data_IF_660592184568
#
_entry.id   IF_660592184568
#
_cell.length_a   1.000
_cell.length_b   1.000
_cell.length_c   1.000
_cell.angle_alpha   90.00
_cell.angle_beta   90.00
_cell.angle_gamma   90.00
#
_symmetry.space_group_name_H-M   'P 1'
#
loop_
_entity.id
_entity.type
_entity.pdbx_description
1 polymer ?
#
# COMPACT_ATOMS: atom_id res chain seq x y z
N UNK A 1 -1.20 0.32 -20.14
CA UNK A 1 0.03 0.90 -20.63
C UNK A 1 0.95 -0.23 -20.72
N UNK A 2 1.46 -0.64 -21.40
CA UNK A 2 2.70 -1.70 -21.51
C UNK A 2 3.97 -0.70 -21.39
N UNK A 3 4.84 -1.27 -19.90
CA UNK A 3 6.13 -1.12 -19.81
C UNK A 3 6.98 -1.78 -19.75
N UNK A 4 7.91 -1.30 -20.60
CA UNK A 4 8.99 -2.73 -21.77
C UNK A 4 10.24 -2.57 -20.23
N UNK A 5 10.67 -1.36 -20.03
CA UNK A 5 11.75 -1.55 -18.77
C UNK A 5 11.17 -2.18 -17.69
N UNK A 6 10.48 -1.70 -16.54
CA UNK A 6 9.82 -2.79 -16.04
C UNK A 6 9.16 -4.21 -16.35
N UNK A 7 9.05 -4.26 -17.29
CA UNK A 7 8.42 -5.83 -18.11
C UNK A 7 6.96 -5.79 -17.56
N UNK A 8 5.98 -4.84 -17.31
CA UNK A 8 4.33 -4.82 -16.61
C UNK A 8 3.66 -4.46 -17.63
N UNK A 9 2.53 -4.78 -17.30
CA UNK A 9 1.11 -4.18 -18.17
C UNK A 9 0.67 -3.97 -17.09
N UNK A 10 0.18 -2.85 -16.91
CA UNK A 10 -1.82 -1.86 -16.55
C UNK A 10 -2.48 -1.58 -17.49
N UNK A 11 -3.68 -1.84 -16.93
CA UNK A 11 -5.14 -1.76 -17.46
C UNK A 11 -5.91 -1.16 -16.68
N UNK A 12 -6.20 0.14 -17.31
CA UNK A 12 -7.41 0.72 -16.15
C UNK A 12 -8.53 1.08 -17.27
N UNK A 13 -9.73 0.32 -16.81
CA UNK A 13 -11.04 0.73 -17.84
C UNK A 13 -12.46 1.34 -17.04
N UNK A 14 -13.12 2.32 -16.84
CA UNK A 14 -14.35 2.96 -16.68
C UNK A 14 -15.33 2.38 -17.78
N UNK A 15 -15.90 1.94 -17.04
CA UNK A 15 -17.24 2.52 -17.83
C UNK A 15 -18.56 2.39 -17.02
N UNK A 16 -19.18 2.98 -18.06
CA UNK A 16 -20.72 3.72 -17.50
C UNK A 16 -21.79 3.20 -18.77
N UNK A 17 -22.69 2.76 -18.04
CA UNK A 17 -23.79 2.14 -18.39
C UNK A 17 -25.24 2.88 -18.00
N UNK A 18 -25.81 3.60 -19.15
CA UNK A 18 -27.19 4.57 -18.76
C UNK A 18 -27.97 4.06 -19.51
N UNK A 19 -29.41 3.61 -18.39
CA UNK A 19 -30.47 3.14 -19.64
C UNK A 19 -31.74 4.42 -19.93
N UNK A 20 -31.70 4.78 -20.74
CA UNK A 20 -32.88 5.96 -20.27
C UNK A 20 -34.18 5.64 -19.87
N UNK A 21 -35.41 6.14 -19.62
CA UNK A 21 -36.91 6.19 -18.98
C UNK A 21 -37.45 5.57 -20.41
N UNK A 22 -38.27 4.87 -20.92
CA UNK A 22 -39.00 4.95 -21.64
C UNK A 22 -40.35 6.36 -21.98
N UNK A 23 -40.01 6.59 -23.52
CA UNK A 23 -40.81 8.09 -23.72
C UNK A 23 -42.27 8.06 -23.65
N UNK A 24 -43.08 7.17 -22.76
CA UNK A 24 -44.22 7.34 -22.55
C UNK A 24 -44.89 7.71 -20.99
N UNK A 25 -46.00 8.72 -21.09
CA UNK A 25 -47.03 8.99 -20.48
C UNK A 25 -47.39 8.83 -19.03
N UNK A 26 -46.11 8.28 -18.08
CA UNK A 26 -45.87 7.34 -16.77
C UNK A 26 -45.53 8.49 -16.06
N UNK A 27 -46.12 8.95 -14.96
CA UNK A 27 -45.83 9.89 -13.97
C UNK A 27 -44.39 9.69 -13.32
N UNK A 28 -43.55 9.59 -13.52
CA UNK A 28 -42.03 9.30 -12.99
C UNK A 28 -41.22 10.93 -13.23
N UNK A 29 -40.56 11.00 -11.74
CA UNK A 29 -40.58 12.05 -11.44
C UNK A 29 -39.48 13.26 -12.29
N UNK A 30 -39.73 14.52 -12.51
CA UNK A 30 -38.81 14.98 -13.57
C UNK A 30 -37.00 15.12 -12.58
N UNK A 31 -36.71 14.52 -12.21
CA UNK A 31 -35.26 15.11 -11.72
C UNK A 31 -34.27 13.79 -12.31
N UNK A 32 -34.49 12.54 -12.78
CA UNK A 32 -33.47 11.76 -13.34
C UNK A 32 -34.01 11.51 -14.67
N UNK A 33 -32.96 11.43 -15.96
CA UNK A 33 -33.24 11.08 -17.12
C UNK A 33 -33.06 9.45 -17.60
N UNK A 34 -32.61 8.49 -16.28
CA UNK A 34 -31.97 7.34 -16.37
C UNK A 34 -32.83 6.25 -15.46
N UNK A 35 -33.24 5.15 -16.24
CA UNK A 35 -33.68 3.68 -15.20
C UNK A 35 -32.71 3.44 -14.55
N UNK A 36 -31.56 3.45 -15.25
CA UNK A 36 -30.27 2.56 -14.73
C UNK A 36 -29.37 3.60 -14.68
N UNK A 37 -28.33 3.83 -13.66
CA UNK A 37 -27.47 4.49 -13.82
C UNK A 37 -26.34 3.69 -13.22
N UNK A 38 -25.21 3.10 -13.92
CA UNK A 38 -24.24 1.90 -13.45
C UNK A 38 -22.89 2.45 -13.68
N UNK A 39 -22.10 2.36 -12.63
CA UNK A 39 -20.80 3.23 -13.12
C UNK A 39 -19.74 2.24 -12.01
N UNK A 40 -18.56 1.90 -13.04
CA UNK A 40 -17.34 0.94 -12.43
C UNK A 40 -16.21 1.48 -13.35
N UNK A 41 -15.40 0.83 -12.05
CA UNK A 41 -13.49 1.30 -12.18
C UNK A 41 -12.97 -0.62 -12.35
N UNK A 42 -12.24 -1.33 -14.17
CA UNK A 42 -11.56 -2.05 -13.41
C UNK A 42 -9.90 -1.45 -13.50
N UNK A 43 -9.53 -2.53 -12.49
CA UNK A 43 -8.09 -1.75 -12.61
C UNK A 43 -7.22 -3.48 -12.87
N UNK A 44 -6.39 -3.35 -13.49
CA UNK A 44 -5.52 -4.71 -13.34
C UNK A 44 -4.21 -4.29 -13.58
N UNK A 45 -3.43 -5.18 -13.18
CA UNK A 45 -1.92 -4.69 -13.48
C UNK A 45 -1.20 -6.47 -13.15
N UNK A 46 -0.10 -6.86 -14.22
CA UNK A 46 1.01 -7.71 -14.36
C UNK A 46 2.25 -7.38 -14.83
N UNK A 47 2.89 -8.14 -13.37
CA UNK A 47 4.59 -7.98 -13.96
C UNK A 47 4.93 -9.54 -14.38
N UNK A 48 5.69 -9.08 -15.39
CA UNK A 48 6.78 -10.25 -16.17
C UNK A 48 7.98 -10.42 -15.63
N UNK A 49 8.63 -9.62 -14.82
CA UNK A 49 9.61 -9.61 -13.97
C UNK A 49 9.80 -10.55 -12.64
N UNK A 50 8.10 -10.27 -12.01
CA UNK A 50 7.84 -11.05 -11.12
C UNK A 50 6.77 -11.56 -11.30
N UNK A 51 6.49 -12.99 -11.36
CA UNK A 51 4.90 -13.55 -11.63
C UNK A 51 4.22 -13.29 -10.09
N UNK A 52 4.60 -13.71 -9.37
CA UNK A 52 4.07 -13.06 -7.89
C UNK A 52 3.20 -12.05 -8.11
N UNK A 53 3.73 -10.70 -8.86
CA UNK A 53 2.42 -9.68 -8.66
C UNK A 53 2.32 -9.24 -9.70
N UNK A 54 0.59 -9.51 -9.51
CA UNK A 54 -0.26 -9.10 -10.30
C UNK A 54 -1.69 -9.08 -9.28
N UNK A 55 -2.25 -8.17 -10.61
CA UNK A 55 -4.07 -7.61 -9.69
C UNK A 55 -4.66 -7.70 -10.67
N UNK A 56 -6.22 -7.94 -10.33
CA UNK A 56 -7.25 -7.34 -11.26
C UNK A 56 -8.26 -7.10 -10.26
N UNK A 57 -8.98 -5.85 -10.14
CA UNK A 57 -9.94 -5.25 -8.99
C UNK A 57 -10.60 -4.59 -9.92
N UNK A 58 -11.76 -4.74 -9.72
CA UNK A 58 -13.48 -4.23 -10.60
C UNK A 58 -13.76 -3.63 -8.76
N UNK A 59 -13.72 -1.98 -8.62
CA UNK A 59 -14.04 -1.41 -7.96
C UNK A 59 -13.04 -1.80 -6.30
N UNK A 60 -13.44 -1.37 -4.86
CA UNK A 60 -12.33 -2.02 -4.02
C UNK A 60 -13.47 -1.67 -2.63
N UNK A 61 -13.57 -2.58 -1.28
CA UNK A 61 -14.15 -2.38 -0.28
C UNK A 61 -14.94 -1.23 -0.56
N UNK A 62 -13.86 -0.30 0.00
CA UNK A 62 -13.92 1.26 0.29
C UNK A 62 -14.58 2.15 -0.81
N UNK A 63 -14.40 1.59 -2.13
CA UNK A 63 -14.90 2.39 -3.26
C UNK A 63 -15.99 1.09 -4.20
N UNK A 64 -17.03 0.25 -3.84
CA UNK A 64 -17.50 -0.02 -4.78
C UNK A 64 -18.28 0.25 -5.94
N UNK A 65 -17.93 -0.35 -6.96
CA UNK A 65 -18.45 -0.15 -8.17
C UNK A 65 -20.03 0.21 -7.84
N UNK A 66 -21.28 1.06 -8.26
CA UNK A 66 -22.52 0.93 -8.08
C UNK A 66 -23.47 1.39 -9.16
N UNK A 67 -24.48 0.43 -8.86
CA UNK A 67 -25.60 0.79 -10.12
C UNK A 67 -26.75 1.24 -9.36
N UNK A 68 -27.06 2.40 -9.56
CA UNK A 68 -28.56 3.40 -9.47
C UNK A 68 -30.24 2.72 -10.22
N UNK A 69 -30.74 2.53 -9.37
CA UNK A 69 -32.06 1.30 -10.43
C UNK A 69 -33.09 2.04 -10.07
N UNK A 70 -33.97 2.47 -10.78
CA UNK A 70 -35.22 3.27 -10.61
C UNK A 70 -35.28 4.21 -10.05
N UNK A 71 -34.66 5.30 -10.79
CA UNK A 71 -34.35 6.69 -9.82
C UNK A 71 -34.09 6.33 -8.38
N UNK A 72 -32.56 6.06 -7.95
CA UNK A 72 -32.37 5.97 -6.93
C UNK A 72 -32.86 5.24 -5.75
N UNK A 73 -34.20 4.25 -6.14
CA UNK A 73 -35.10 3.58 -5.14
C UNK A 73 -33.75 2.30 -4.45
N UNK A 74 -33.04 2.02 -5.69
CA UNK A 74 -32.72 0.70 -5.40
C UNK A 74 -30.95 0.71 -6.21
N UNK A 75 -30.34 1.26 -5.11
CA UNK A 75 -28.54 0.36 -5.20
C UNK A 75 -27.77 -0.96 -5.12
N UNK A 76 -27.46 -1.34 -5.86
CA UNK A 76 -26.58 -2.26 -5.99
C UNK A 76 -25.18 -2.07 -6.18
N UNK A 77 -24.39 -2.55 -5.44
CA UNK A 77 -23.10 -2.08 -5.22
C UNK A 77 -22.08 -3.47 -5.30
N UNK A 78 -21.21 -3.43 -5.60
CA UNK A 78 -20.22 -4.66 -5.59
C UNK A 78 -18.62 -5.04 -5.75
N UNK A 79 -17.89 -5.21 -5.12
CA UNK A 79 -16.34 -5.55 -5.93
C UNK A 79 -16.03 -6.59 -5.95
N UNK A 80 -15.07 -7.00 -6.87
CA UNK A 80 -14.10 -7.84 -6.84
C UNK A 80 -12.50 -7.64 -7.47
N UNK A 81 -11.93 -8.28 -6.15
CA UNK A 81 -10.38 -8.01 -6.24
C UNK A 81 -10.00 -9.38 -6.32
N UNK A 82 -9.00 -9.86 -7.06
CA UNK A 82 -8.24 -11.05 -7.32
C UNK A 82 -6.26 -10.64 -7.60
N UNK A 83 -5.88 -11.14 -6.47
CA UNK A 83 -3.94 -11.42 -7.13
C UNK A 83 -3.25 -12.87 -6.97
N UNK A 84 -2.35 -12.81 -6.43
CA UNK A 84 -1.64 -13.74 -6.71
C UNK A 84 -1.97 -14.56 -4.80
N UNK A 85 -2.57 -13.68 -4.23
CA UNK A 85 -2.26 -14.09 -2.34
C UNK A 85 -3.48 -14.25 -1.95
N UNK A 86 -4.80 -13.46 -2.55
CA UNK A 86 -6.37 -13.97 -2.42
C UNK A 86 -7.40 -13.56 -3.46
N UNK A 87 -8.51 -13.72 -3.12
CA UNK A 87 -9.77 -13.20 -3.82
C UNK A 87 -10.53 -12.58 -2.44
N UNK A 88 -10.72 -11.34 -3.15
CA UNK A 88 -11.82 -10.54 -2.80
C UNK A 88 -12.70 -10.12 -3.37
N UNK A 89 -14.31 -10.32 -2.10
CA UNK A 89 -15.42 -10.40 -3.46
C UNK A 89 -16.52 -9.68 -2.27
N UNK A 90 -17.15 -8.40 -2.84
CA UNK A 90 -18.60 -8.32 -1.93
C UNK A 90 -19.74 -7.75 -3.09
N UNK A 91 -20.89 -7.78 -2.47
CA UNK A 91 -22.07 -7.20 -3.09
C UNK A 91 -22.71 -6.32 -2.03
N UNK A 92 -23.74 -5.63 -2.28
CA UNK A 92 -24.54 -4.29 -1.29
C UNK A 92 -25.43 -4.56 -2.08
N UNK A 93 -27.01 -4.71 -1.51
CA UNK A 93 -28.30 -4.07 -2.20
C UNK A 93 -28.38 -2.84 -1.25
N UNK A 94 -28.95 -1.80 -1.34
CA UNK A 94 -29.76 -1.00 -0.82
C UNK A 94 -31.54 -0.90 -1.20
N UNK A 95 -32.40 -0.62 -0.45
CA UNK A 95 -33.70 0.40 -0.88
C UNK A 95 -34.02 1.57 0.16
N UNK A 96 -34.21 2.23 -0.71
CA UNK A 96 -34.91 3.75 -0.15
C UNK A 96 -34.48 5.07 -1.27
N UNK A 97 -34.42 6.02 -0.36
CA UNK A 97 -35.09 7.44 -1.20
C UNK A 97 -34.53 8.39 -0.39
N UNK A 98 -34.65 9.64 -1.04
CA UNK A 98 -34.78 10.60 -0.78
C UNK A 98 -35.69 11.73 -1.44
N UNK A 99 -37.16 12.11 -0.72
CA UNK A 99 -38.64 12.74 -0.98
C UNK A 99 -38.25 14.22 -0.38
N UNK A 100 -38.27 14.93 -1.13
CA UNK A 100 -38.42 16.86 -1.06
C UNK A 100 -40.12 17.28 -1.59
N UNK A 101 -40.33 17.69 -0.23
CA UNK A 101 -41.77 18.42 -0.89
C UNK A 101 -42.01 19.46 0.19
N UNK A 102 -41.74 20.64 -0.41
CA UNK A 102 -41.86 21.97 0.08
C UNK A 102 -40.91 22.24 0.80
N UNK A 103 -40.65 22.60 2.46
CA UNK A 103 -39.68 22.65 2.98
C UNK A 103 -39.11 20.95 3.77
N UNK A 104 -39.90 19.94 3.48
CA UNK A 104 -39.41 18.95 4.15
C UNK A 104 -39.03 18.19 3.30
N UNK A 105 -38.01 17.25 3.68
CA UNK A 105 -37.25 16.26 3.46
C UNK A 105 -37.20 14.66 4.13
N UNK A 106 -37.51 14.06 3.69
CA UNK A 106 -37.56 12.59 4.34
C UNK A 106 -36.94 11.90 3.42
N UNK A 107 -35.41 10.75 4.17
CA UNK A 107 -34.63 10.13 3.79
C UNK A 107 -35.01 8.65 4.32
N UNK A 108 -34.99 7.97 3.65
CA UNK A 108 -35.23 6.23 4.44
C UNK A 108 -34.74 5.25 3.50
N UNK A 109 -33.43 4.89 4.04
CA UNK A 109 -32.94 3.82 3.12
C UNK A 109 -32.44 2.29 4.30
N UNK A 110 -32.58 1.57 3.73
CA UNK A 110 -32.10 -0.11 3.97
C UNK A 110 -31.49 -0.70 3.42
N UNK A 111 -29.75 -1.36 3.53
CA UNK A 111 -29.26 -2.09 2.70
C UNK A 111 -28.78 -3.33 3.77
N UNK A 112 -28.03 -3.84 3.22
CA UNK A 112 -27.37 -5.34 3.62
C UNK A 112 -26.41 -5.81 2.09
N UNK A 113 -24.83 -5.49 3.15
CA UNK A 113 -23.67 -5.82 2.27
C UNK A 113 -23.22 -7.41 2.92
N UNK A 114 -22.60 -8.24 1.94
CA UNK A 114 -21.87 -9.61 1.90
C UNK A 114 -20.58 -8.92 1.78
N UNK A 115 -19.47 -9.63 2.45
CA UNK A 115 -18.04 -9.55 1.19
C UNK A 115 -17.72 -11.26 1.57
N UNK A 116 -16.42 -11.68 1.34
CA UNK A 116 -15.34 -12.46 1.73
C UNK A 116 -14.03 -12.34 0.85
N UNK A 117 -13.10 -12.62 1.53
CA UNK A 117 -11.86 -12.51 1.08
C UNK A 117 -11.08 -13.74 1.87
N UNK A 118 -10.74 -14.76 0.47
CA UNK A 118 -9.53 -16.04 0.86
C UNK A 118 -8.76 -16.04 -0.15
N UNK A 119 -7.83 -16.36 1.16
CA UNK A 119 -6.31 -15.97 0.96
C UNK A 119 -5.77 -17.99 0.62
N UNK A 120 -4.20 -17.85 0.41
CA UNK A 120 -3.87 -19.33 -0.17
C UNK A 120 -2.46 -19.23 0.53
N UNK A 121 -2.01 -18.57 0.80
CA UNK A 121 -0.93 -18.38 1.35
C UNK A 121 -0.53 -17.04 2.63
N UNK A 122 -1.01 -17.27 3.78
CA UNK A 122 -1.81 -18.65 4.55
C UNK A 122 -2.60 -18.97 4.28
N UNK A 123 -3.53 -20.08 4.35
CA UNK A 123 -4.88 -19.92 4.29
C UNK A 123 -5.70 -19.25 5.42
N UNK A 124 -6.51 -17.67 4.72
CA UNK A 124 -6.87 -17.10 5.24
C UNK A 124 -8.76 -17.23 4.96
N UNK A 125 -9.57 -17.32 5.79
CA UNK A 125 -10.97 -16.67 5.38
C UNK A 125 -11.42 -15.66 5.70
N UNK A 126 -11.55 -14.66 5.38
CA UNK A 126 -12.62 -13.98 6.23
C UNK A 126 -13.92 -13.18 5.07
N UNK A 127 -15.14 -13.36 6.21
CA UNK A 127 -16.06 -13.16 5.90
C UNK A 127 -17.16 -12.05 6.45
N UNK A 128 -17.73 -11.14 6.08
CA UNK A 128 -18.15 -9.98 6.85
C UNK A 128 -19.87 -9.84 5.81
N UNK A 129 -20.87 -9.91 6.58
CA UNK A 129 -22.23 -9.68 6.59
C UNK A 129 -22.79 -8.37 7.32
N UNK A 130 -23.00 -7.46 6.63
CA UNK A 130 -23.44 -6.29 7.14
C UNK A 130 -25.21 -5.88 6.84
N UNK A 131 -25.65 -4.88 7.98
CA UNK A 131 -26.84 -4.64 7.55
C UNK A 131 -26.93 -3.44 7.96
N UNK A 132 -27.54 -2.04 7.13
CA UNK A 132 -27.46 -0.91 7.50
C UNK A 132 -28.41 -0.08 7.49
N UNK A 133 -29.30 1.02 8.29
CA UNK A 133 -30.47 2.07 7.86
C UNK A 133 -30.08 3.47 8.03
N UNK A 134 -30.50 4.31 7.24
CA UNK A 134 -30.73 5.58 7.70
C UNK A 134 -32.47 5.90 7.78
N UNK A 135 -32.44 6.50 8.54
CA UNK A 135 -33.68 7.52 8.19
C UNK A 135 -33.56 8.59 9.28
N UNK A 136 -34.21 9.90 8.02
CA UNK A 136 -34.14 11.68 8.46
C UNK A 136 -35.20 12.20 7.52
N UNK A 137 -35.45 12.96 8.81
CA UNK A 137 -36.07 14.25 8.39
C UNK A 137 -36.00 15.30 8.77
N UNK A 138 -35.85 16.27 7.63
CA UNK A 138 -35.59 17.83 7.86
C UNK A 138 -36.32 18.59 7.37
N UNK A 139 -37.07 19.79 7.81
CA UNK A 139 -37.83 20.97 8.14
C UNK A 139 -37.01 22.21 8.48
N UNK A 140 -37.24 22.32 6.62
CA UNK A 140 -36.06 23.46 6.83
C UNK A 140 -34.88 23.60 7.19
N UNK A 141 -34.59 24.17 8.01
CA UNK A 141 -32.81 24.26 8.76
C UNK A 141 -32.58 23.06 9.32
N UNK A 142 -33.52 22.45 10.32
CA UNK A 142 -33.90 21.74 11.72
C UNK A 142 -33.89 20.34 10.59
N UNK A 143 -33.17 19.20 11.36
CA UNK A 143 -33.04 18.17 10.83
C UNK A 143 -32.30 17.48 11.86
N UNK A 144 -33.23 15.89 11.57
CA UNK A 144 -32.37 14.98 12.72
C UNK A 144 -32.26 13.27 11.41
N UNK A 145 -30.78 12.70 11.48
CA UNK A 145 -30.43 11.59 10.83
C UNK A 145 -30.20 10.81 11.87
N UNK A 146 -30.78 9.46 11.85
CA UNK A 146 -30.73 8.25 12.34
C UNK A 146 -29.77 7.78 11.37
N UNK A 147 -28.91 7.12 11.58
CA UNK A 147 -28.04 5.40 10.96
C UNK A 147 -27.68 4.89 12.34
N UNK A 148 -27.87 3.58 11.78
CA UNK A 148 -28.25 2.28 12.86
C UNK A 148 -27.06 1.17 11.32
N UNK A 149 -26.09 0.65 11.80
CA UNK A 149 -25.38 -0.85 11.12
C UNK A 149 -25.50 -1.91 12.54
N UNK A 150 -25.32 -3.08 11.98
CA UNK A 150 -25.09 -4.53 12.39
C UNK A 150 -24.27 -4.67 11.34
N UNK A 151 -22.80 -4.99 11.82
CA UNK A 151 -21.85 -5.56 10.78
C UNK A 151 -21.26 -6.94 11.59
N UNK A 152 -20.86 -8.22 11.02
CA UNK A 152 -20.50 -9.59 11.99
C UNK A 152 -19.11 -9.78 10.72
N UNK A 153 -18.24 -9.90 11.19
CA UNK A 153 -16.82 -9.89 10.44
C UNK A 153 -16.68 -11.50 11.56
N UNK A 154 -16.19 -12.62 10.26
CA UNK A 154 -15.84 -14.27 10.37
C UNK A 154 -14.10 -14.16 10.12
N UNK A 155 -13.30 -14.45 10.99
CA UNK A 155 -12.00 -15.31 10.24
C UNK A 155 -11.51 -16.54 10.74
N UNK A 156 -10.71 -16.99 9.60
CA UNK A 156 -10.62 -18.56 10.49
C UNK A 156 -9.31 -18.99 9.11
N UNK A 157 -8.19 -19.65 9.58
CA UNK A 157 -8.21 -20.22 10.80
C UNK A 157 -7.63 -19.67 11.63
N UNK A 158 -6.38 -18.68 11.66
CA UNK A 158 -5.34 -18.52 12.80
C UNK A 158 -5.41 -17.03 12.75
N UNK A 159 -5.95 -16.01 13.81
CA UNK A 159 -6.72 -16.79 14.76
C UNK A 159 -8.29 -17.29 14.02
N UNK A 160 -9.57 -17.47 15.01
CA UNK A 160 -10.29 -18.37 14.45
C UNK A 160 -11.23 -17.15 15.37
N UNK A 161 -11.91 -15.92 14.71
CA UNK A 161 -12.64 -14.78 15.64
C UNK A 161 -13.78 -14.92 14.85
N UNK A 162 -15.12 -13.76 15.49
CA UNK A 162 -15.86 -13.78 15.07
C UNK A 162 -16.67 -12.24 15.63
N UNK A 163 -16.37 -11.02 14.74
CA UNK A 163 -17.14 -9.88 15.79
C UNK A 163 -18.40 -9.62 15.24
N UNK A 164 -19.27 -9.40 16.22
CA UNK A 164 -20.43 -8.60 16.21
C UNK A 164 -20.35 -7.31 16.70
N UNK A 165 -20.23 -6.62 15.66
CA UNK A 165 -20.21 -4.57 15.93
C UNK A 165 -21.79 -4.15 16.22
N UNK A 166 -22.03 -3.53 16.55
CA UNK A 166 -23.53 -2.68 16.20
C UNK A 166 -23.04 -1.26 16.78
N UNK A 167 -23.17 0.00 15.64
CA UNK A 167 -23.01 1.25 15.59
C UNK A 167 -24.24 1.83 15.28
N UNK A 168 -24.71 2.91 15.80
CA UNK A 168 -25.72 3.78 15.80
C UNK A 168 -24.84 5.52 15.57
N UNK A 169 -25.77 6.49 15.56
CA UNK A 169 -25.63 7.45 15.24
C UNK A 169 -26.82 8.51 14.63
N UNK A 170 -27.14 9.17 15.43
CA UNK A 170 -28.27 10.15 15.78
C UNK A 170 -27.76 11.48 15.24
N UNK A 171 -27.85 12.46 14.46
CA UNK A 171 -27.61 13.41 14.10
C UNK A 171 -28.78 14.56 14.52
N UNK A 172 -28.17 15.37 15.28
CA UNK A 172 -29.47 16.72 15.94
C UNK A 172 -29.93 17.71 15.64
N UNK A 173 -30.58 18.24 15.33
CA UNK A 173 -30.40 20.37 15.10
C UNK A 173 -29.55 20.83 16.21
N UNK A 174 -29.03 21.76 15.35
CA UNK A 174 -28.20 22.55 16.36
C UNK A 174 -29.05 23.84 16.88
N UNK A 175 -28.76 23.52 18.48
CA UNK A 175 -27.38 23.63 18.84
C UNK A 175 -27.47 22.01 19.79
N UNK A 176 -28.49 21.03 19.68
CA UNK A 176 -27.98 19.88 20.47
C UNK A 176 -27.11 19.39 19.78
N UNK A 177 -26.28 18.62 20.53
CA UNK A 177 -25.18 18.09 20.22
C UNK A 177 -25.40 15.93 19.54
N UNK A 178 -24.75 15.94 18.89
CA UNK A 178 -25.00 14.79 18.09
C UNK A 178 -24.81 13.20 19.00
N UNK A 179 -25.69 12.64 19.11
CA UNK A 179 -25.73 10.88 19.56
C UNK A 179 -24.89 10.20 19.02
N UNK A 180 -24.04 9.11 19.42
CA UNK A 180 -23.47 8.34 18.47
C UNK A 180 -22.75 7.00 19.96
N UNK A 181 -23.34 5.63 19.86
CA UNK A 181 -22.33 4.52 20.66
C UNK A 181 -22.37 3.25 19.50
N UNK A 182 -21.00 2.32 19.78
CA UNK A 182 -20.47 1.49 19.31
C UNK A 182 -20.30 0.31 20.44
N UNK A 183 -20.84 -0.74 20.03
CA UNK A 183 -20.32 -2.24 20.84
C UNK A 183 -19.84 -3.30 19.85
N UNK A 184 -19.25 -3.23 20.31
CA UNK A 184 -18.42 -4.88 19.55
C UNK A 184 -18.47 -5.66 20.63
N UNK A 185 -18.85 -6.92 20.38
CA UNK A 185 -18.45 -8.47 21.22
C UNK A 185 -18.07 -9.30 20.27
N UNK A 186 -16.51 -9.95 20.22
CA UNK A 186 -15.79 -10.94 19.76
C UNK A 186 -15.95 -11.83 20.69
N UNK A 187 -16.03 -13.27 19.71
CA UNK A 187 -16.03 -14.45 20.18
C UNK A 187 -14.95 -15.73 19.36
N UNK A 188 -13.75 -15.67 19.59
CA UNK A 188 -12.60 -16.39 19.51
C UNK A 188 -11.26 -16.86 20.17
N UNK A 189 -10.41 -17.13 19.54
CA UNK A 189 -8.88 -17.38 20.51
C UNK A 189 -9.35 -16.01 21.46
N UNK A 190 -9.10 -15.60 22.45
CA UNK A 190 -9.67 -14.72 23.39
C UNK A 190 -8.32 -14.13 23.67
N UNK A 191 -7.06 -14.39 23.11
CA UNK A 191 -5.49 -13.59 23.18
C UNK A 191 -4.56 -14.82 22.50
N UNK A 192 -4.07 -13.94 21.31
CA UNK A 192 -3.25 -14.62 20.26
C UNK A 192 -1.98 -14.77 21.45
N UNK A 193 -1.68 -16.08 21.90
CA UNK A 193 -0.17 -16.49 22.50
C UNK A 193 1.04 -16.32 21.71
N UNK A 194 1.50 -15.02 21.49
CA UNK A 194 2.60 -14.69 20.77
C UNK A 194 3.60 -16.23 21.48
N UNK A 195 4.80 -16.50 20.47
CA UNK A 195 5.30 -18.04 20.55
C UNK A 195 6.63 -17.41 21.89
N UNK A 196 6.92 -18.19 23.04
CA UNK A 196 7.36 -17.70 24.47
C UNK A 196 8.82 -18.09 23.32
N UNK A 197 10.01 -17.19 23.25
CA UNK A 197 11.44 -17.86 22.93
C UNK A 197 12.05 -18.72 24.21
N UNK A 198 12.03 -19.81 24.59
CA UNK A 198 12.10 -20.76 25.13
C UNK A 198 13.86 -21.11 25.60
N UNK A 199 14.44 -20.52 24.50
CA UNK A 199 15.81 -20.93 24.40
C UNK A 199 16.66 -19.52 23.98
N UNK A 200 17.61 -19.45 24.68
CA UNK A 200 18.98 -18.36 24.87
C UNK A 200 19.46 -18.35 23.22
N UNK A 201 19.36 -17.30 22.43
CA UNK A 201 20.31 -17.09 20.99
C UNK A 201 21.55 -17.29 21.11
N UNK A 202 22.11 -18.78 20.79
CA UNK A 202 23.29 -18.69 21.50
C UNK A 202 24.04 -18.25 19.80
N UNK A 203 25.20 -16.73 20.20
CA UNK A 203 25.60 -16.58 19.44
C UNK A 203 26.92 -16.46 19.42
N UNK A 204 27.42 -18.15 19.05
CA UNK A 204 28.90 -18.45 18.69
C UNK A 204 29.42 -19.47 19.79
N UNK A 205 30.51 -19.89 19.13
CA UNK A 205 31.73 -20.46 20.20
C UNK A 205 32.63 -19.91 19.48
N UNK A 206 33.79 -19.49 20.13
CA UNK A 206 34.87 -19.28 19.29
C UNK A 206 35.86 -20.33 19.85
N UNK A 207 36.91 -20.79 18.85
CA UNK A 207 38.18 -22.04 19.05
C UNK A 207 39.09 -20.70 19.19
N UNK A 208 39.97 -20.82 20.31
CA UNK A 208 41.33 -19.97 20.33
C UNK A 208 42.42 -21.23 20.61
N UNK A 209 43.75 -21.40 20.14
CA UNK A 209 44.91 -22.63 20.00
C UNK A 209 43.89 -23.80 20.76
N UNK A 210 42.37 -24.31 19.81
CA UNK A 210 42.17 -25.60 20.21
C UNK A 210 41.27 -25.81 21.57
N UNK A 211 41.00 -24.74 22.05
CA UNK A 211 40.29 -24.20 23.19
C UNK A 211 38.58 -23.58 22.66
N UNK A 212 37.55 -24.48 22.54
CA UNK A 212 35.90 -23.73 22.78
C UNK A 212 35.76 -22.66 23.51
N UNK A 213 35.75 -21.82 23.60
CA UNK A 213 34.73 -21.01 24.63
C UNK A 213 33.34 -20.81 23.81
N UNK A 214 32.16 -21.62 24.94
CA UNK A 214 31.30 -21.22 24.58
C UNK A 214 30.44 -20.02 25.37
N UNK A 215 30.73 -18.56 25.25
CA UNK A 215 29.58 -17.84 25.77
C UNK A 215 28.86 -17.16 24.73
N UNK A 216 27.66 -17.06 25.42
CA UNK A 216 26.40 -16.99 24.92
C UNK A 216 26.61 -15.15 24.87
N UNK A 217 27.25 -14.58 23.48
CA UNK A 217 26.89 -12.77 23.06
C UNK A 217 25.82 -12.34 23.65
N UNK A 218 25.63 -11.31 24.32
CA UNK A 218 24.73 -10.50 24.50
C UNK A 218 24.41 -9.64 22.32
N UNK A 219 23.39 -10.15 22.25
CA UNK A 219 22.87 -9.52 20.77
C UNK A 219 21.75 -8.19 21.15
N UNK A 220 21.72 -7.32 20.58
CA UNK A 220 21.14 -6.36 20.69
C UNK A 220 19.73 -6.20 19.55
N UNK A 221 18.73 -5.87 19.87
CA UNK A 221 17.48 -5.92 19.02
C UNK A 221 17.17 -4.03 18.37
N UNK A 222 17.46 -3.66 17.31
CA UNK A 222 16.73 -2.39 17.50
C UNK A 222 15.69 -2.29 16.63
N UNK A 223 14.79 -1.41 17.18
CA UNK A 223 13.27 -1.06 16.02
C UNK A 223 13.60 0.38 15.02
N UNK A 224 13.85 -0.24 13.74
CA UNK A 224 13.82 0.45 12.61
C UNK A 224 13.19 1.89 12.48
N UNK A 225 11.89 1.76 13.14
CA UNK A 225 11.15 3.35 12.69
C UNK A 225 11.34 3.82 14.23
N UNK A 226 11.52 3.25 15.28
CA UNK A 226 11.98 4.49 16.54
C UNK A 226 13.38 4.39 17.13
N UNK A 227 13.98 3.87 16.15
CA UNK A 227 15.60 3.87 16.90
C UNK A 227 15.53 3.38 18.59
N UNK A 228 14.41 3.07 19.39
CA UNK A 228 14.81 2.00 20.11
C UNK A 228 15.86 0.87 20.28
N UNK A 229 16.62 0.94 20.91
CA UNK A 229 17.66 -0.79 21.50
C UNK A 229 17.41 -1.09 22.26
N UNK A 230 17.39 -2.51 22.44
CA UNK A 230 17.43 -3.05 23.61
C UNK A 230 17.88 -4.55 23.71
N UNK A 231 18.56 -4.99 24.74
CA UNK A 231 19.33 -6.07 25.04
C UNK A 231 17.95 -7.61 25.30
N UNK A 232 18.49 -8.44 24.12
CA UNK A 232 17.40 -9.78 24.31
C UNK A 232 17.67 -10.37 25.89
N UNK A 233 18.54 -10.75 26.79
CA UNK A 233 18.84 -10.57 28.21
C UNK A 233 18.10 -10.19 29.27
N UNK A 234 17.02 -9.32 29.31
CA UNK A 234 16.47 -8.26 29.93
C UNK A 234 14.97 -8.96 29.78
N UNK A 235 14.96 -9.85 31.22
CA UNK A 235 13.67 -10.48 31.56
C UNK A 235 12.56 -9.51 31.69
N UNK A 236 11.60 -10.06 30.48
CA UNK A 236 10.50 -9.69 30.59
C UNK A 236 10.06 -8.90 29.08
N UNK A 237 11.34 -8.19 28.74
CA UNK A 237 11.18 -7.63 27.03
C UNK A 237 10.94 -8.38 26.27
N UNK A 238 9.98 -8.58 25.42
CA UNK A 238 9.64 -9.72 24.54
C UNK A 238 10.13 -8.14 23.00
N UNK A 239 10.97 -9.23 22.24
CA UNK A 239 11.30 -8.61 20.83
C UNK A 239 10.15 -8.05 20.16
N UNK A 240 10.01 -7.30 19.65
CA UNK A 240 9.01 -6.41 18.91
C UNK A 240 9.43 -7.58 17.03
N UNK A 241 7.77 -7.89 16.40
CA UNK A 241 8.29 -8.79 15.11
C UNK A 241 9.02 -7.68 14.46
N UNK A 242 9.12 -6.19 14.16
CA UNK A 242 10.09 -5.31 13.06
C UNK A 242 11.30 -5.34 13.76
N UNK A 243 11.96 -6.34 14.81
CA UNK A 243 13.33 -6.28 15.23
C UNK A 243 14.06 -6.35 14.93
N UNK A 244 14.96 -5.46 14.51
CA UNK A 244 16.49 -5.70 13.57
C UNK A 244 16.98 -6.49 14.77
N UNK A 245 18.42 -7.64 14.55
CA UNK A 245 18.58 -8.20 15.37
C UNK A 245 20.45 -7.98 14.94
N UNK A 246 20.92 -6.73 16.11
CA UNK A 246 22.54 -5.98 16.01
C UNK A 246 23.28 -6.90 17.06
N UNK A 247 24.19 -7.42 15.61
CA UNK A 247 24.88 -8.28 15.82
C UNK A 247 26.28 -7.52 16.47
N UNK A 248 26.85 -7.27 17.87
CA UNK A 248 28.18 -6.33 17.36
C UNK A 248 29.75 -6.92 16.71
N UNK A 249 30.16 -6.19 16.26
CA UNK A 249 31.74 -6.78 15.62
C UNK A 249 32.22 -5.96 15.82
N UNK A 250 34.09 -6.35 16.26
CA UNK A 250 34.82 -5.17 16.47
C UNK A 250 35.47 -4.24 15.26
N UNK A 251 34.74 -5.35 14.31
CA UNK A 251 35.29 -4.63 12.88
C UNK A 251 34.08 -5.32 11.45
N UNK A 252 34.18 -4.19 10.13
CA UNK A 252 33.25 -5.17 9.63
C UNK A 252 34.54 -6.33 9.05
N UNK A 253 33.84 -7.20 8.40
CA UNK A 253 34.22 -8.38 7.91
C UNK A 253 34.11 -8.40 6.29
N UNK A 254 34.48 -9.33 5.27
CA UNK A 254 34.48 -9.62 3.80
C UNK A 254 33.37 -10.74 4.17
N UNK A 255 32.10 -10.79 3.16
CA UNK A 255 31.33 -11.24 3.27
C UNK A 255 31.39 -12.66 2.17
N UNK A 256 31.33 -13.58 2.46
CA UNK A 256 31.42 -15.03 1.65
C UNK A 256 29.86 -15.40 1.36
N UNK A 257 28.91 -14.85 2.30
CA UNK A 257 27.25 -15.36 2.27
C UNK A 257 27.12 -15.26 1.00
N UNK A 258 27.06 -13.90 0.53
CA UNK A 258 26.62 -13.57 -0.46
C UNK A 258 25.06 -12.90 0.45
N UNK A 259 24.92 -13.23 1.17
CA UNK A 259 23.25 -12.14 2.09
C UNK A 259 24.20 -11.13 2.94
N UNK A 260 24.97 -10.47 3.01
CA UNK A 260 25.44 -9.42 3.22
C UNK A 260 24.96 -8.24 2.49
N UNK A 261 24.45 -7.42 2.45
CA UNK A 261 23.97 -6.33 1.26
C UNK A 261 25.38 -5.39 1.54
N UNK A 262 25.62 -4.46 0.19
CA UNK A 262 26.20 -3.24 0.67
C UNK A 262 27.52 -2.74 -0.10
N UNK A 263 28.57 -2.14 0.53
CA UNK A 263 29.79 -2.19 -0.40
C UNK A 263 30.96 -2.96 0.32
N UNK A 264 31.67 -3.96 -0.53
CA UNK A 264 32.28 -4.93 -0.12
C UNK A 264 33.42 -4.55 0.74
N UNK A 265 33.62 -5.27 2.16
CA UNK A 265 34.63 -4.56 2.97
C UNK A 265 36.07 -5.08 2.39
N UNK A 266 37.18 -4.49 2.37
CA UNK A 266 38.83 -4.83 1.78
C UNK A 266 39.13 -4.57 3.59
N UNK A 267 40.67 -5.98 3.27
CA UNK A 267 41.07 -5.96 4.55
C UNK A 267 41.90 -4.77 4.31
N UNK A 268 42.02 -4.15 5.97
CA UNK A 268 42.80 -2.95 6.49
C UNK A 268 44.13 -3.19 7.43
N UNK A 269 44.92 -2.48 7.53
CA UNK A 269 46.38 -2.40 8.06
C UNK A 269 45.97 -2.30 9.75
N UNK A 270 46.21 -3.34 10.67
CA UNK A 270 45.82 -3.28 12.12
C UNK A 270 47.93 -3.98 12.63
N UNK A 271 48.31 -2.29 13.09
CA UNK A 271 49.80 -2.50 13.49
C UNK A 271 50.84 -2.97 12.67
N UNK A 272 50.98 -2.50 11.58
CA UNK A 272 51.80 -3.27 10.54
C UNK A 272 51.26 -4.14 9.69
N UNK A 273 50.27 -5.45 9.99
CA UNK A 273 49.65 -6.24 9.31
C UNK A 273 48.38 -6.07 8.67
N UNK A 274 48.85 -6.83 7.40
CA UNK A 274 47.22 -7.10 6.49
C UNK A 274 46.25 -8.05 7.57
N UNK A 275 45.07 -7.83 7.99
CA UNK A 275 44.40 -8.34 8.38
C UNK A 275 43.17 -8.27 7.50
N UNK A 276 42.53 -9.65 7.13
CA UNK A 276 41.25 -10.01 6.69
C UNK A 276 40.58 -10.94 7.68
N UNK A 277 39.19 -10.56 8.02
CA UNK A 277 38.31 -11.33 8.36
C UNK A 277 37.79 -11.38 6.70
N UNK A 278 36.69 -12.85 7.48
CA UNK A 278 36.10 -13.27 6.69
C UNK A 278 34.45 -13.90 7.35
N UNK A 279 33.34 -13.33 6.69
CA UNK A 279 31.82 -13.98 7.12
C UNK A 279 31.44 -15.14 6.54
N UNK A 280 31.69 -16.44 6.99
CA UNK A 280 31.26 -17.70 5.91
C UNK A 280 30.18 -17.98 6.00
N UNK A 281 29.33 -18.21 6.67
CA UNK A 281 28.18 -18.71 6.58
C UNK A 281 27.15 -17.49 7.72
N UNK A 282 26.43 -17.15 7.64
CA UNK A 282 25.13 -16.47 8.14
C UNK A 282 23.76 -16.98 7.87
N UNK A 283 23.37 -17.25 9.36
CA UNK A 283 21.83 -18.35 8.65
C UNK A 283 21.44 -17.92 10.30
N UNK A 284 19.96 -17.96 9.86
CA UNK A 284 18.86 -18.16 10.87
C UNK A 284 18.33 -19.60 11.48
N UNK A 285 18.16 -19.83 12.54
CA UNK A 285 17.80 -20.90 12.71
C UNK A 285 15.97 -21.04 13.38
N UNK A 286 15.05 -21.60 12.90
CA UNK A 286 13.66 -21.84 13.68
C UNK A 286 13.64 -23.41 14.42
N UNK A 287 13.81 -22.45 15.50
CA UNK A 287 13.83 -23.95 16.91
C UNK A 287 12.91 -24.60 17.18
N UNK A 288 11.25 -24.15 16.42
CA UNK A 288 10.07 -24.34 16.96
C UNK A 288 9.94 -25.57 16.47
N UNK A 289 10.83 -26.44 15.58
CA UNK A 289 10.32 -27.58 15.15
C UNK A 289 11.33 -28.08 16.03
N UNK A 290 12.19 -27.96 16.97
CA UNK A 290 13.00 -28.80 18.03
C UNK A 290 14.82 -28.46 17.50
N UNK A 291 15.76 -28.94 18.38
CA UNK A 291 17.14 -28.31 17.62
C UNK A 291 17.64 -29.94 16.53
N UNK A 292 18.38 -29.46 16.02
CA UNK A 292 18.97 -27.77 15.63
C UNK A 292 18.16 -26.69 14.95
N UNK A 293 16.98 -27.20 14.92
CA UNK A 293 16.08 -25.94 13.78
C UNK A 293 15.73 -26.15 12.62
N UNK A 294 15.38 -25.64 11.89
CA UNK A 294 15.56 -25.37 10.54
C UNK A 294 15.74 -24.24 9.85
N UNK A 295 16.56 -23.87 8.85
CA UNK A 295 17.29 -22.29 8.10
C UNK A 295 16.30 -21.65 8.01
N UNK A 296 16.00 -20.53 7.96
CA UNK A 296 14.74 -19.29 7.43
C UNK A 296 15.57 -19.29 6.29
N UNK A 297 15.17 -19.58 4.84
CA UNK A 297 15.54 -18.84 3.39
C UNK A 297 15.47 -17.74 3.66
N UNK A 298 16.33 -16.80 3.02
CA UNK A 298 16.14 -15.65 2.45
C UNK A 298 16.55 -14.23 3.29
N UNK A 299 17.40 -14.47 4.41
CA UNK A 299 18.34 -13.94 5.47
C UNK A 299 19.16 -12.92 4.90
N UNK A 300 18.94 -11.83 4.59
CA UNK A 300 19.80 -10.45 4.59
C UNK A 300 20.53 -9.62 5.86
N UNK A 301 21.68 -9.01 5.55
CA UNK A 301 21.67 -8.53 6.46
C UNK A 301 22.61 -6.79 5.95
N UNK A 302 23.18 -6.12 6.59
CA UNK A 302 23.47 -4.69 6.10
C UNK A 302 24.62 -4.36 7.39
N UNK A 303 25.71 -3.74 6.91
CA UNK A 303 26.81 -3.14 7.73
C UNK A 303 26.43 -1.81 8.22
N UNK A 304 26.24 -1.01 9.31
CA UNK A 304 25.84 -0.13 9.76
C UNK A 304 27.12 0.11 10.97
N UNK A 305 27.22 1.28 11.36
CA UNK A 305 28.36 1.72 11.96
C UNK A 305 27.64 2.23 13.15
N UNK A 306 28.67 1.43 14.03
CA UNK A 306 28.68 1.31 15.63
C UNK A 306 28.98 3.19 16.55
N UNK A 307 28.43 2.92 17.80
CA UNK A 307 28.36 4.78 18.14
C UNK A 307 29.13 5.19 17.70
N UNK A 308 30.68 4.78 18.00
CA UNK A 308 31.77 5.30 18.05
C UNK A 308 32.46 5.45 16.51
N UNK A 309 31.58 5.06 15.35
CA UNK A 309 32.39 5.14 14.00
C UNK A 309 33.14 4.05 13.69
N UNK A 310 34.01 3.55 14.67
CA UNK A 310 35.18 2.01 14.75
C UNK A 310 34.41 1.13 14.43
N UNK A 311 33.40 0.46 14.76
CA UNK A 311 32.53 -0.34 15.44
C UNK A 311 31.55 -1.19 14.27
N UNK A 312 32.06 -2.19 13.75
CA UNK A 312 30.83 -2.70 12.96
C UNK A 312 29.65 -3.02 13.19
N UNK A 313 28.67 -3.08 13.16
CA UNK A 313 27.31 -3.44 13.77
C UNK A 313 26.86 -4.27 12.31
N UNK A 314 26.25 -5.36 12.56
CA UNK A 314 25.87 -6.47 11.35
C UNK A 314 24.03 -5.92 11.73
N UNK A 315 23.53 -5.77 10.94
CA UNK A 315 22.31 -5.50 11.37
C UNK A 315 21.41 -6.69 10.25
N UNK A 316 21.21 -7.63 11.16
CA UNK A 316 20.55 -8.51 10.43
C UNK A 316 18.93 -8.37 10.09
N UNK A 317 18.75 -8.12 9.00
CA UNK A 317 17.12 -8.08 7.88
C UNK A 317 16.86 -6.32 8.43
N UNK A 318 18.02 -5.91 7.93
CA UNK A 318 17.52 -4.71 8.12
C UNK A 318 17.25 -3.73 7.08
N UNK A 319 17.49 -4.45 5.70
CA UNK A 319 16.71 -4.16 4.32
C UNK A 319 15.49 -4.90 4.56
N UNK A 320 14.31 -5.19 5.18
CA UNK A 320 13.28 -5.94 5.71
C UNK A 320 13.41 -6.90 6.49
N UNK A 321 12.93 -5.98 8.37
CA UNK A 321 12.99 -6.41 9.07
C UNK A 321 11.75 -7.56 9.63
N UNK A 322 11.36 -8.20 8.44
CA UNK A 322 10.25 -8.80 8.49
C UNK A 322 10.93 -10.41 7.58
N UNK A 323 12.26 -9.84 7.16
CA UNK A 323 12.42 -11.20 6.14
C UNK A 323 12.54 -12.48 6.59
N UNK A 324 12.96 -12.37 8.20
CA UNK A 324 13.09 -13.68 9.06
C UNK A 324 11.75 -13.88 9.47
N UNK A 325 10.99 -13.09 9.46
CA UNK A 325 9.79 -13.53 9.89
C UNK A 325 9.28 -14.77 8.82
N UNK A 326 9.54 -15.55 8.74
CA UNK A 326 8.85 -16.85 7.22
C UNK A 326 7.50 -16.19 7.73
N UNK A 327 6.69 -15.54 6.42
CA UNK A 327 5.34 -15.55 7.08
C UNK A 327 4.41 -16.52 7.55
N UNK A 328 4.06 -16.62 8.93
CA UNK A 328 2.95 -17.08 9.55
C UNK A 328 1.69 -16.35 8.81
N UNK A 329 1.32 -16.33 7.40
CA UNK A 329 0.93 -15.49 6.50
C UNK A 329 -0.32 -14.00 7.11
N UNK A 330 -0.87 -14.09 8.25
CA UNK A 330 -1.82 -13.45 9.32
C UNK A 330 -0.98 -12.00 9.45
N UNK A 331 -0.30 -11.77 9.03
CA UNK A 331 0.17 -10.07 9.32
C UNK A 331 1.04 -9.11 8.15
N UNK A 332 0.77 -9.30 6.99
CA UNK A 332 0.87 -8.84 6.39
C UNK A 332 0.22 -7.59 5.90
N UNK A 333 -1.06 -7.15 6.68
CA UNK A 333 -2.24 -6.34 6.30
C UNK A 333 -2.10 -5.04 6.55
N UNK A 334 -0.88 -4.33 7.40
CA UNK A 334 -0.89 -3.49 7.92
C UNK A 334 0.24 -2.18 7.75
N UNK A 335 0.51 -2.14 6.99
CA UNK A 335 1.70 -1.07 6.46
C UNK A 335 1.10 -0.43 4.96
N UNK A 336 0.30 0.36 5.07
CA UNK A 336 0.26 1.20 4.19
C UNK A 336 0.87 2.54 4.22
N UNK A 337 1.98 2.47 3.62
CA UNK A 337 2.28 3.51 2.38
C UNK A 337 2.03 3.33 1.29
N UNK A 338 1.61 4.89 1.42
CA UNK A 338 0.92 4.78 0.10
C UNK A 338 1.60 5.18 -1.26
N UNK A 339 2.11 3.93 -2.02
CA UNK A 339 2.79 3.13 -2.54
C UNK A 339 3.29 5.02 -3.94
N UNK A 340 5.03 4.90 -3.91
CA UNK A 340 5.09 5.97 -4.92
C UNK A 340 4.26 5.87 -6.00
N UNK A 341 3.50 7.09 -6.59
CA UNK A 341 2.27 7.17 -7.55
C UNK A 341 3.71 8.14 -8.42
N UNK A 342 4.14 7.12 -9.64
CA UNK A 342 4.46 7.32 -10.89
C UNK A 342 3.26 8.16 -11.79
N UNK A 343 3.37 9.51 -12.32
CA UNK A 343 2.70 10.18 -12.88
C UNK A 343 3.24 10.51 -14.29
N UNK A 344 3.00 9.69 -15.05
CA UNK A 344 3.36 10.03 -16.83
C UNK A 344 2.48 11.53 -17.11
N UNK A 345 3.64 12.41 -17.31
CA UNK A 345 3.18 13.77 -17.57
C UNK A 345 2.97 14.33 -19.56
N UNK A 346 1.89 14.95 -19.62
CA UNK A 346 1.63 14.87 -20.60
C UNK A 346 1.60 16.29 -21.47
N UNK A 347 1.68 16.92 -22.45
CA UNK A 347 1.98 18.35 -22.96
C UNK A 347 0.45 18.30 -23.82
N UNK A 348 -0.48 17.70 -23.49
CA UNK A 348 -1.92 17.31 -24.27
C UNK A 348 -1.41 17.62 -25.98
N UNK A 349 -2.38 18.18 -26.61
CA UNK A 349 -2.51 18.01 -27.62
C UNK A 349 -2.46 18.85 -28.63
N UNK A 350 -2.65 19.48 -30.24
CA UNK A 350 -3.02 20.77 -30.68
C UNK A 350 -1.53 21.35 -31.32
N UNK A 351 -2.05 21.88 -32.04
CA UNK A 351 -1.10 22.55 -32.74
C UNK A 351 -0.11 23.11 -32.13
N UNK A 352 1.12 23.13 -32.81
CA UNK A 352 2.77 23.27 -32.18
C UNK A 352 1.95 24.89 -31.71
N UNK A 353 2.79 25.31 -30.62
CA UNK A 353 3.12 26.47 -29.64
C UNK A 353 4.19 27.08 -29.27
N UNK A 354 4.73 27.77 -29.22
CA UNK A 354 5.64 28.87 -27.92
C UNK A 354 4.97 29.24 -27.30
N UNK A 355 5.71 29.33 -25.47
CA UNK A 355 5.78 30.29 -24.57
C UNK A 355 6.72 30.63 -24.17
N UNK A 356 6.64 31.74 -23.43
CA UNK A 356 7.66 32.27 -22.65
C UNK A 356 7.97 32.80 -21.00
N UNK A 357 6.42 32.29 -20.72
CA UNK A 357 6.03 32.46 -19.09
C UNK A 357 6.02 30.96 -18.64
N UNK A 358 5.88 31.09 -17.15
CA UNK A 358 5.10 29.53 -16.47
C UNK A 358 4.41 28.87 -16.86
N UNK A 359 4.21 27.81 -17.38
CA UNK A 359 2.93 26.95 -18.13
C UNK A 359 2.84 25.80 -17.25
N UNK A 360 1.21 25.76 -16.50
CA UNK A 360 0.92 24.56 -15.76
C UNK A 360 0.57 23.18 -16.88
N UNK A 361 1.08 21.96 -16.79
CA UNK A 361 1.04 20.61 -17.27
C UNK A 361 0.60 19.70 -16.14
N UNK A 362 -0.88 19.81 -16.07
CA UNK A 362 -1.58 19.30 -14.60
C UNK A 362 -0.80 19.68 -13.35
N UNK A 363 -0.04 19.03 -12.48
CA UNK A 363 0.78 18.82 -11.33
C UNK A 363 2.15 19.51 -11.24
N UNK A 364 2.09 19.55 -12.82
CA UNK A 364 4.04 20.06 -13.28
C UNK A 364 3.53 21.99 -13.95
N UNK A 365 4.94 22.48 -13.26
CA UNK A 365 5.15 23.53 -14.26
C UNK A 365 6.48 23.75 -14.46
N UNK A 366 6.33 24.23 -16.06
CA UNK A 366 7.49 24.65 -16.31
C UNK A 366 7.54 26.28 -16.83
N UNK A 367 8.88 26.38 -16.82
CA UNK A 367 9.15 27.73 -16.55
C UNK A 367 10.78 27.71 -17.35
N UNK A 368 10.37 28.42 -18.14
CA UNK A 368 11.63 28.05 -19.47
C UNK A 368 12.50 29.50 -19.09
N UNK A 369 13.29 29.18 -19.11
CA UNK A 369 15.10 29.76 -18.77
C UNK A 369 15.78 30.68 -19.96
N UNK A 370 16.16 31.83 -20.30
CA UNK A 370 16.84 32.70 -21.70
C UNK A 370 16.41 32.65 -22.73
N UNK A 371 15.41 31.44 -23.16
CA UNK A 371 14.53 31.66 -24.22
C UNK A 371 13.44 30.93 -24.43
N UNK A 372 11.94 31.15 -25.25
CA UNK A 372 10.86 30.54 -25.00
C UNK A 372 10.59 29.09 -25.56
N UNK A 373 9.87 28.33 -24.41
CA UNK A 373 9.80 26.82 -24.88
C UNK A 373 8.90 26.83 -25.74
N UNK A 374 9.15 25.74 -26.68
CA UNK A 374 7.90 24.93 -27.62
C UNK A 374 7.58 23.68 -27.36
N UNK A 375 5.82 23.75 -27.90
CA UNK A 375 5.24 22.20 -28.10
C UNK A 375 5.35 22.06 -29.24
N UNK A 376 5.79 20.61 -30.01
CA UNK A 376 6.12 20.50 -31.26
C UNK A 376 5.63 19.23 -31.52
N UNK A 377 5.00 18.72 -32.64
CA UNK A 377 4.04 17.53 -33.12
C UNK A 377 5.14 16.81 -33.80
N UNK A 378 6.44 17.06 -34.23
CA UNK A 378 6.92 16.74 -35.24
C UNK A 378 7.97 15.28 -35.38
N UNK A 379 7.32 14.75 -33.94
CA UNK A 379 8.20 13.60 -33.87
C UNK A 379 7.47 12.33 -34.29
N UNK A 380 7.80 11.26 -34.76
CA UNK A 380 7.60 9.88 -35.23
C UNK A 380 8.50 8.53 -34.26
N UNK A 381 7.71 7.64 -34.17
CA UNK A 381 6.26 7.10 -34.35
C UNK A 381 5.39 8.19 -33.20
N UNK A 382 4.35 8.53 -33.85
CA UNK A 382 3.08 9.08 -32.66
C UNK A 382 3.30 9.28 -31.47
N UNK A 383 3.23 10.29 -30.87
CA UNK A 383 3.42 10.08 -29.39
C UNK A 383 2.01 11.13 -29.00
N UNK A 384 1.45 10.06 -27.77
CA UNK A 384 0.20 10.88 -27.35
C UNK A 384 0.30 12.46 -26.94
N UNK A 385 1.25 13.17 -27.40
CA UNK A 385 1.04 14.22 -26.74
C UNK A 385 2.23 14.66 -27.57
N UNK A 386 2.27 16.43 -27.20
CA UNK A 386 3.19 17.13 -28.08
C UNK A 386 4.64 17.31 -27.29
N UNK A 387 6.09 17.41 -27.54
CA UNK A 387 6.88 17.32 -27.21
C UNK A 387 7.65 18.74 -26.76
N UNK A 388 7.61 18.95 -25.59
CA UNK A 388 8.44 19.66 -24.94
C UNK A 388 9.76 20.45 -25.23
N UNK A 389 10.59 21.57 -26.26
CA UNK A 389 11.08 21.74 -26.74
C UNK A 389 12.16 22.68 -25.87
N UNK A 390 12.40 22.65 -25.44
CA UNK A 390 13.69 23.98 -24.58
C UNK A 390 14.78 24.29 -24.48
N UNK A 391 15.82 24.83 -24.47
CA UNK A 391 16.70 24.86 -24.26
C UNK A 391 17.53 24.86 -22.32
N UNK A 392 16.71 25.57 -21.99
CA UNK A 392 16.80 25.39 -20.31
C UNK A 392 15.43 25.67 -19.74
N UNK A 393 14.82 25.10 -18.64
CA UNK A 393 13.79 24.87 -18.03
C UNK A 393 13.90 24.93 -16.22
N UNK A 394 12.89 25.41 -15.70
CA UNK A 394 12.66 24.92 -14.26
C UNK A 394 11.41 24.20 -14.16
N UNK A 395 11.29 23.04 -13.40
CA UNK A 395 10.03 22.26 -12.96
C UNK A 395 9.51 22.38 -12.00
N UNK A 396 8.67 22.59 -11.52
CA UNK A 396 8.19 22.70 -10.03
C UNK A 396 6.56 21.93 -10.14
N UNK A 397 6.66 20.70 -9.02
CA UNK A 397 5.20 20.37 -8.38
C UNK A 397 4.56 20.70 -7.41
N UNK A 398 3.54 20.95 -7.75
CA UNK A 398 1.93 21.35 -7.11
C UNK A 398 0.69 21.33 -7.38
N UNK A 399 0.33 20.48 -6.18
CA UNK A 399 -1.40 19.96 -5.99
C UNK A 399 -2.25 21.09 -6.69
N UNK A 400 -3.15 21.00 -7.71
CA UNK A 400 -4.21 22.21 -7.69
C UNK A 400 -4.45 22.64 -6.52
N UNK A 401 -4.37 22.49 -5.25
CA UNK A 401 -4.41 23.64 -4.52
C UNK A 401 -3.45 24.54 -4.18
N UNK A 402 -2.21 23.89 -4.97
CA UNK A 402 -1.35 24.96 -4.53
C UNK A 402 0.51 24.53 -3.41
N UNK A 403 -0.39 23.00 -2.92
CA UNK A 403 0.78 22.24 -2.21
C UNK A 403 1.79 21.73 -2.75
N UNK A 404 3.12 21.86 -2.19
CA UNK A 404 4.78 21.40 -3.31
C UNK A 404 4.30 19.90 -2.87
N UNK A 405 4.51 19.01 -4.03
CA UNK A 405 4.48 17.88 -4.10
C UNK A 405 6.07 17.38 -4.17
N UNK A 406 6.24 16.41 -2.78
CA UNK A 406 7.58 16.03 -2.96
C UNK A 406 7.69 14.61 -4.34
N UNK A 407 9.03 14.93 -4.33
CA UNK A 407 9.14 13.89 -5.78
C UNK A 407 10.77 13.49 -5.58
N UNK A 408 10.68 12.28 -5.83
CA UNK A 408 12.19 11.06 -5.33
C UNK A 408 12.72 11.05 -6.65
N UNK A 409 11.90 11.23 -7.43
CA UNK A 409 12.63 11.16 -9.08
C UNK A 409 12.03 11.42 -10.14
N UNK A 410 12.60 11.90 -11.08
CA UNK A 410 12.34 12.70 -12.52
C UNK A 410 12.89 11.89 -13.42
N UNK A 411 12.37 11.06 -14.20
CA UNK A 411 12.76 10.27 -15.78
C UNK A 411 12.52 11.43 -16.24
N UNK A 412 13.95 12.10 -17.15
CA UNK A 412 13.33 12.69 -18.72
C UNK A 412 13.57 11.43 -20.11
N UNK A 413 12.38 11.94 -20.66
CA UNK A 413 13.00 10.97 -22.04
C UNK A 413 13.14 11.85 -23.07
N UNK A 414 14.41 11.76 -23.19
CA UNK A 414 15.45 13.04 -24.33
C UNK A 414 15.40 12.05 -25.74
N UNK A 415 14.59 13.15 -26.72
CA UNK A 415 14.65 12.71 -27.96
C UNK A 415 15.38 13.57 -28.68
N UNK A 416 16.58 12.79 -29.31
CA UNK A 416 17.65 12.87 -30.12
C UNK A 416 17.17 13.04 -31.70
N UNK A 417 16.90 14.23 -32.36
CA UNK A 417 16.81 14.36 -33.49
C UNK A 417 18.11 13.85 -34.50
N UNK A 418 18.31 12.48 -35.15
CA UNK A 418 19.47 12.12 -35.67
C UNK A 418 19.01 13.32 -37.04
N UNK A 419 19.70 14.11 -36.96
CA UNK A 419 19.95 14.82 -38.56
C UNK A 419 20.09 13.89 -39.46
N UNK A 420 19.52 13.81 -40.40
CA UNK A 420 19.97 12.78 -41.22
C UNK A 420 21.25 13.98 -42.50
N UNK A 421 22.73 13.39 -42.13
CA UNK A 421 23.20 14.44 -42.87
C UNK A 421 22.78 13.96 -44.34
N UNK A 422 22.99 15.06 -45.13
CA UNK A 422 22.73 15.11 -46.42
C UNK A 422 23.55 14.66 -47.55
N UNK A 423 23.52 13.61 -47.84
CA UNK A 423 24.32 13.24 -48.49
C UNK A 423 24.52 14.38 -50.01
N UNK A 424 26.40 14.73 -49.44
CA UNK A 424 26.51 15.65 -50.57
C UNK A 424 27.16 14.86 -51.80
#
# INVERSE_FOLDING_TARGET
AVDIPSASLALGLGVRVMIPKPKSGDSYGDKENYLVDAQGVLDAFFSFKDPATWYVNLGTADKMIGAKIITDIVRAELFFNINNYYVAFGAGISIGGKWSWWIITLTARIGANVAAKIGWNPVELEGMFMIWAELGLKVWKFGFLLRGEAKVLGHTPEPSKLDMTFAYKLDLPWPIPDIKGEKTYTLGDETPVAPTISSPLMAGQALTDGTTTTNPMAIGLLHTHTGRQWETQTAGRSAWPDAVIVVPFSCRVTDETGAVVGTAVSAYLQGGYLVSHTLKTMELRDISGGLPGTVVPGVKAIWAAGPDGDTGRLHINDEDPFSWVVPHGDVADHVTETPPRTVEQLFGYGPEETFSNERRFNEMFVEPKGQPASLVTDFQPQLLTRVLEAREFRLRFETNAGAAIHVDEVTLYLVVAHSQESPL
#
